data_IF_620540067915
#
_entry.id   IF_620540067915
#
_cell.length_a   1.000
_cell.length_b   1.000
_cell.length_c   1.000
_cell.angle_alpha   90.00
_cell.angle_beta   90.00
_cell.angle_gamma   90.00
#
_symmetry.space_group_name_H-M   'P 1'
#
loop_
_entity.id
_entity.type
_entity.pdbx_description
1 polymer ?
#
# COMPACT_ATOMS: atom_id res chain seq x y z
N UNK A 1 -23.83 -5.83 -8.96
CA UNK A 1 -23.18 -5.48 -8.70
C UNK A 1 -22.06 -5.39 -9.75
N UNK A 2 -20.99 -4.75 -9.35
CA UNK A 2 -19.68 -4.37 -10.57
C UNK A 2 -19.10 -6.05 -10.76
N UNK A 3 -19.71 -7.09 -9.76
CA UNK A 3 -18.98 -8.30 -10.64
C UNK A 3 -19.67 -8.87 -11.36
N UNK A 4 -21.00 -8.59 -11.91
CA UNK A 4 -21.66 -9.13 -12.67
C UNK A 4 -21.40 -8.38 -14.05
N UNK A 5 -20.98 -6.94 -13.91
CA UNK A 5 -20.85 -6.22 -15.00
C UNK A 5 -20.25 -5.13 -14.73
N UNK A 6 -19.19 -4.69 -15.65
CA UNK A 6 -18.07 -3.72 -15.36
C UNK A 6 -18.74 -2.03 -14.88
N UNK A 7 -19.95 -2.05 -15.76
CA UNK A 7 -20.59 -0.82 -16.00
C UNK A 7 -21.53 -0.67 -13.80
N UNK A 8 -21.79 -1.04 -13.31
CA UNK A 8 -21.65 -1.23 -12.26
C UNK A 8 -21.18 -0.89 -11.22
N UNK A 9 -19.60 -0.86 -11.13
CA UNK A 9 -18.59 -0.22 -10.55
C UNK A 9 -18.82 0.87 -10.78
N UNK A 10 -18.51 1.37 -8.84
CA UNK A 10 -18.71 2.69 -8.78
C UNK A 10 -17.33 3.40 -8.79
N UNK A 11 -16.31 3.27 -8.48
CA UNK A 11 -14.84 3.42 -8.72
C UNK A 11 -14.44 3.34 -10.76
N UNK A 12 -13.49 4.26 -10.91
CA UNK A 12 -12.68 4.22 -12.19
C UNK A 12 -11.38 3.60 -11.91
N UNK A 13 -10.95 3.83 -10.40
CA UNK A 13 -9.95 3.27 -9.87
C UNK A 13 -10.09 2.74 -8.18
N UNK A 14 -9.43 2.07 -7.94
CA UNK A 14 -9.31 1.24 -6.73
C UNK A 14 -8.63 0.55 -6.57
N UNK A 15 -6.81 0.95 -5.73
CA UNK A 15 -5.22 0.18 -5.85
C UNK A 15 -5.10 0.85 -4.81
N UNK A 16 -4.31 -0.28 -3.89
CA UNK A 16 -3.15 0.44 -2.79
C UNK A 16 -1.74 0.51 -3.01
N UNK A 17 -0.91 0.54 -2.39
CA UNK A 17 0.39 0.02 -2.02
C UNK A 17 0.81 -0.06 -0.66
N UNK A 18 1.79 -0.69 0.11
CA UNK A 18 2.48 -0.57 1.45
C UNK A 18 2.81 0.49 1.64
N UNK A 19 2.68 1.20 2.59
CA UNK A 19 3.23 2.26 3.19
C UNK A 19 5.16 2.19 3.02
N UNK A 20 6.37 2.84 1.95
CA UNK A 20 7.58 2.49 2.26
C UNK A 20 8.34 2.36 3.33
N UNK A 21 9.49 1.98 3.60
CA UNK A 21 10.06 2.21 4.34
C UNK A 21 11.40 2.49 3.95
N UNK A 22 12.26 3.69 4.03
CA UNK A 22 13.73 3.51 3.23
C UNK A 22 14.48 3.99 4.35
N UNK A 23 15.49 3.45 4.40
CA UNK A 23 16.67 3.49 5.33
C UNK A 23 18.10 3.63 5.21
N UNK A 24 18.73 4.71 5.65
CA UNK A 24 20.02 5.32 4.86
C UNK A 24 20.93 4.62 5.34
N UNK A 25 22.22 4.03 5.27
CA UNK A 25 23.08 3.71 6.36
C UNK A 25 24.56 4.44 5.58
N UNK A 26 24.42 6.09 6.78
CA UNK A 26 24.92 7.16 6.30
C UNK A 26 26.71 6.87 6.62
N UNK A 27 27.15 6.01 7.32
CA UNK A 27 28.80 5.75 7.41
C UNK A 27 29.22 4.78 5.89
N UNK A 28 27.55 4.62 4.68
CA UNK A 28 28.00 3.48 3.62
C UNK A 28 27.85 4.31 2.57
N UNK A 29 27.62 5.93 2.93
CA UNK A 29 26.58 7.25 1.72
C UNK A 29 27.89 8.27 2.03
N UNK A 30 28.36 8.44 0.66
CA UNK A 30 29.31 9.32 0.46
C UNK A 30 29.12 10.66 0.24
N UNK A 31 27.46 10.54 -0.14
CA UNK A 31 26.06 11.99 -0.71
C UNK A 31 26.76 12.53 -1.76
N UNK A 32 26.94 11.35 -3.04
CA UNK A 32 27.29 11.47 -4.13
C UNK A 32 25.54 12.36 -5.32
N UNK A 33 24.50 11.67 -4.64
CA UNK A 33 23.71 12.43 -5.39
C UNK A 33 22.85 11.61 -6.83
N UNK A 34 23.66 10.50 -7.09
CA UNK A 34 23.23 9.91 -7.88
C UNK A 34 21.93 9.37 -7.58
N UNK A 35 21.45 8.48 -6.80
CA UNK A 35 19.79 8.40 -6.49
C UNK A 35 19.01 9.31 -6.59
N UNK A 36 19.20 10.71 -6.25
CA UNK A 36 18.59 11.73 -5.88
C UNK A 36 17.99 11.94 -7.55
N UNK A 37 18.83 11.65 -8.41
CA UNK A 37 18.83 11.53 -10.19
C UNK A 37 17.67 11.33 -10.84
N UNK A 38 18.01 9.95 -10.02
CA UNK A 38 16.82 8.85 -11.13
C UNK A 38 15.59 8.35 -9.76
N UNK A 39 15.60 9.12 -8.63
CA UNK A 39 14.11 9.20 -8.23
C UNK A 39 12.93 9.77 -9.25
N UNK A 40 12.25 8.90 -9.96
CA UNK A 40 11.05 9.97 -10.01
C UNK A 40 10.04 10.56 -9.26
N UNK A 41 9.53 10.26 -7.90
CA UNK A 41 9.29 10.71 -7.32
C UNK A 41 9.81 12.15 -6.43
N UNK A 42 11.12 12.62 -6.92
CA UNK A 42 12.16 13.33 -6.35
C UNK A 42 11.74 13.90 -4.38
N UNK A 43 11.70 12.26 -3.78
CA UNK A 43 11.53 11.86 -2.37
C UNK A 43 12.58 12.44 -1.85
N UNK A 44 13.94 11.71 -2.62
CA UNK A 44 15.43 11.90 -2.25
C UNK A 44 16.24 13.50 -2.75
N UNK A 45 16.39 13.81 -1.47
CA UNK A 45 17.68 15.18 -1.78
C UNK A 45 18.83 15.19 -0.58
N UNK A 46 19.90 16.21 -1.23
CA UNK A 46 20.89 15.79 -0.34
C UNK A 46 20.77 17.14 0.37
N UNK A 47 21.51 17.17 1.86
CA UNK A 47 21.30 18.28 2.47
C UNK A 47 22.88 18.16 3.55
N UNK A 48 23.54 19.57 4.05
CA UNK A 48 24.70 19.23 4.27
C UNK A 48 25.98 17.93 3.65
N UNK A 49 25.38 17.79 2.48
CA UNK A 49 26.25 16.39 2.04
C UNK A 49 25.78 14.63 2.39
N UNK A 50 24.35 14.80 2.87
CA UNK A 50 23.95 14.15 3.12
C UNK A 50 22.64 13.79 2.35
N UNK A 51 22.35 12.33 2.09
CA UNK A 51 21.37 12.18 1.72
C UNK A 51 19.71 11.89 2.63
N UNK A 52 18.93 12.34 2.65
CA UNK A 52 17.63 12.74 2.80
C UNK A 52 16.43 12.47 2.41
N UNK A 53 15.67 11.66 3.08
CA UNK A 53 14.15 11.26 2.55
C UNK A 53 13.35 12.08 3.03
N UNK A 54 12.06 12.81 1.91
CA UNK A 54 11.07 13.74 2.32
C UNK A 54 9.89 12.61 1.84
N UNK A 55 8.52 12.93 2.17
CA UNK A 55 7.15 12.21 1.99
C UNK A 55 7.22 11.08 1.45
N UNK A 56 7.90 9.85 2.43
CA UNK A 56 8.26 8.72 1.87
C UNK A 56 7.20 7.73 1.47
N UNK A 57 5.88 8.65 1.83
CA UNK A 57 4.73 7.94 1.01
C UNK A 57 4.38 8.13 -0.50
N UNK A 58 5.19 8.94 -1.14
CA UNK A 58 5.21 9.19 -2.08
C UNK A 58 6.08 8.06 -3.18
N UNK A 59 7.05 7.70 -2.47
CA UNK A 59 7.64 6.57 -3.05
C UNK A 59 7.27 5.56 -3.71
N UNK A 60 7.51 5.44 -4.88
CA UNK A 60 6.39 3.71 -5.59
C UNK A 60 7.39 2.71 -5.77
N UNK A 61 7.95 2.11 -5.10
CA UNK A 61 8.93 1.31 -4.56
C UNK A 61 9.99 0.45 -5.84
N UNK A 62 9.80 1.78 -6.87
CA UNK A 62 10.62 1.21 -8.06
C UNK A 62 12.49 0.63 -8.12
N UNK A 63 12.59 1.08 -6.83
CA UNK A 63 14.64 0.55 -6.39
C UNK A 63 15.15 1.10 -7.47
N UNK A 64 15.02 2.61 -8.18
CA UNK A 64 15.82 2.82 -8.78
C UNK A 64 17.10 3.63 -8.16
N UNK A 65 16.76 3.89 -6.91
CA UNK A 65 17.91 4.40 -5.83
C UNK A 65 18.87 3.35 -5.62
N UNK A 66 18.34 2.42 -5.64
CA UNK A 66 19.61 1.34 -5.30
C UNK A 66 19.97 1.13 -6.04
N UNK A 67 19.13 0.62 -7.80
CA UNK A 67 20.28 0.34 -8.91
C UNK A 67 21.53 1.15 -9.27
N UNK A 68 21.19 2.57 -9.05
CA UNK A 68 21.60 3.08 -9.80
C UNK A 68 22.85 4.48 -8.25
N UNK A 69 22.79 3.58 -7.72
CA UNK A 69 23.58 3.57 -6.86
C UNK A 69 24.80 3.72 -7.30
N UNK A 70 25.85 4.41 -7.10
CA UNK A 70 27.04 4.14 -7.44
C UNK A 70 27.96 3.12 -6.28
N UNK A 71 27.64 3.28 -5.01
CA UNK A 71 28.27 2.32 -4.11
C UNK A 71 27.90 0.96 -4.25
N UNK A 72 28.35 -0.23 -3.88
CA UNK A 72 27.58 -1.32 -4.16
C UNK A 72 28.80 -2.01 -2.81
N UNK A 73 27.88 -2.95 -2.03
CA UNK A 73 26.16 -2.43 -2.07
C UNK A 73 26.07 -1.40 -1.75
N UNK A 74 24.58 -1.06 -2.28
CA UNK A 74 23.99 -0.24 -1.79
C UNK A 74 23.79 0.45 -0.57
N UNK A 75 23.92 1.70 -0.18
CA UNK A 75 23.79 2.30 1.67
C UNK A 75 22.08 2.49 1.54
N UNK A 76 21.55 2.30 0.65
CA UNK A 76 19.92 2.69 0.58
C UNK A 76 19.29 1.23 0.90
N UNK A 77 18.64 1.11 1.92
CA UNK A 77 17.42 -0.43 1.99
C UNK A 77 15.90 0.78 2.16
N UNK A 78 15.47 -0.35 0.84
CA UNK A 78 14.24 0.05 0.52
C UNK A 78 12.62 -1.47 0.85
N UNK A 79 12.17 -0.82 1.66
CA UNK A 79 11.22 -1.79 2.58
C UNK A 79 9.74 -1.03 2.21
N UNK A 80 8.68 -2.06 3.03
CA UNK A 80 7.36 -1.78 3.07
C UNK A 80 6.99 -2.45 4.65
N UNK A 81 5.69 -1.56 5.28
CA UNK A 81 5.60 -2.33 6.58
C UNK A 81 3.87 -2.91 5.82
N UNK A 82 4.28 -4.12 6.55
CA UNK A 82 3.24 -5.12 5.88
C UNK A 82 1.95 -5.00 6.79
N UNK A 83 1.56 -3.74 7.66
CA UNK A 83 0.80 -3.22 8.40
C UNK A 83 -0.23 -2.15 7.87
N UNK A 84 0.64 -1.39 7.07
CA UNK A 84 0.35 0.06 6.53
C UNK A 84 0.15 -0.15 5.14
N UNK A 85 -0.93 0.56 4.80
CA UNK A 85 -1.47 1.00 3.26
C UNK A 85 -2.08 2.09 3.36
N UNK A 86 -1.58 2.64 1.75
CA UNK A 86 -1.88 3.68 1.13
C UNK A 86 -3.06 3.30 -0.05
N UNK A 87 -4.02 3.85 0.21
CA UNK A 87 -4.70 3.68 -0.64
C UNK A 87 -5.40 4.96 -1.69
N UNK A 88 -5.55 4.20 -2.72
CA UNK A 88 -6.03 5.37 -4.24
C UNK A 88 -6.99 5.17 -4.83
N UNK A 89 -8.39 5.88 -4.25
CA UNK A 89 -9.41 5.47 -4.82
C UNK A 89 -10.05 6.40 -5.34
N UNK A 90 -10.35 6.50 -7.20
CA UNK A 90 -11.46 7.54 -7.84
C UNK A 90 -12.55 7.28 -8.05
N UNK A 91 -13.44 7.90 -7.97
CA UNK A 91 -14.93 7.28 -8.09
C UNK A 91 -15.27 7.97 -9.28
N UNK A 92 -16.01 7.06 -9.90
CA UNK A 92 -16.74 7.55 -11.36
C UNK A 92 -17.72 8.53 -10.76
N UNK A 93 -17.74 9.33 -10.23
CA UNK A 93 -18.79 10.52 -10.07
C UNK A 93 -20.47 10.17 -9.66
N UNK A 94 -20.64 8.75 -9.44
CA UNK A 94 -22.00 8.30 -9.13
C UNK A 94 -22.59 8.43 -7.29
N UNK A 95 -21.16 8.38 -6.63
CA UNK A 95 -21.36 8.41 -5.49
C UNK A 95 -20.17 9.08 -4.74
N UNK A 96 -19.92 9.74 -3.60
CA UNK A 96 -18.92 10.30 -2.91
C UNK A 96 -17.66 9.00 -2.50
N UNK A 97 -16.76 9.10 -2.84
CA UNK A 97 -15.67 8.22 -1.96
C UNK A 97 -15.93 7.82 -0.69
N UNK A 98 -16.18 8.25 0.17
CA UNK A 98 -16.03 8.02 1.46
C UNK A 98 -17.12 7.11 1.80
N UNK A 99 -18.38 7.20 0.91
CA UNK A 99 -19.84 6.60 0.97
C UNK A 99 -19.61 5.13 0.32
N UNK A 100 -18.74 5.37 -0.50
CA UNK A 100 -18.10 3.37 -1.19
C UNK A 100 -17.33 3.41 -0.57
N UNK A 101 -16.15 3.81 0.27
CA UNK A 101 -15.47 2.68 1.40
C UNK A 101 -16.36 2.74 2.33
N UNK A 102 -17.43 3.18 2.66
CA UNK A 102 -18.25 3.08 4.18
C UNK A 102 -19.46 1.79 3.49
N UNK A 103 -19.54 1.73 2.48
CA UNK A 103 -20.63 0.76 1.73
C UNK A 103 -19.88 -0.90 1.39
N UNK A 104 -18.41 -0.86 1.05
CA UNK A 104 -17.29 -1.55 1.08
C UNK A 104 -17.38 -2.60 2.49
N UNK A 105 -16.80 -1.63 3.22
CA UNK A 105 -16.42 -1.85 4.58
C UNK A 105 -17.84 -2.73 5.63
N UNK A 106 -19.17 -2.18 4.98
CA UNK A 106 -20.29 -3.02 5.88
C UNK A 106 -20.41 -4.24 4.91
N UNK A 107 -20.13 -4.52 3.74
CA UNK A 107 -20.32 -5.69 3.30
C UNK A 107 -19.00 -6.86 3.63
N UNK A 108 -17.89 -6.22 3.65
CA UNK A 108 -17.28 -6.77 3.78
C UNK A 108 -17.27 -7.93 5.53
N UNK A 109 -18.15 -6.67 6.24
CA UNK A 109 -18.85 -7.06 8.35
C UNK A 109 -19.82 -8.20 7.90
N UNK A 110 -20.58 -7.63 6.94
CA UNK A 110 -21.54 -8.66 6.91
C UNK A 110 -21.56 -10.18 6.85
N UNK A 111 -20.73 -9.88 5.63
CA UNK A 111 -19.88 -11.27 5.04
C UNK A 111 -19.54 -11.93 6.20
N UNK A 112 -18.14 -11.58 6.98
CA UNK A 112 -17.78 -12.33 8.15
C UNK A 112 -18.89 -12.73 9.32
N UNK A 113 -19.89 -12.07 9.86
CA UNK A 113 -20.93 -12.34 10.46
C UNK A 113 -21.96 -13.03 9.74
N UNK A 114 -22.21 -13.14 8.84
CA UNK A 114 -22.83 -14.49 8.17
C UNK A 114 -21.98 -15.35 8.15
N UNK A 115 -20.79 -15.42 7.61
CA UNK A 115 -19.83 -17.01 8.17
C UNK A 115 -19.77 -17.41 9.61
N UNK A 116 -19.56 -16.45 10.47
CA UNK A 116 -19.93 -16.63 11.76
C UNK A 116 -20.92 -17.25 12.28
N UNK A 117 -22.19 -16.98 11.62
CA UNK A 117 -23.31 -17.58 11.98
C UNK A 117 -23.65 -18.91 11.56
N UNK A 118 -23.06 -19.11 9.94
CA UNK A 118 -22.73 -20.41 9.63
C UNK A 118 -22.24 -21.36 10.54
N UNK A 119 -20.99 -21.23 11.06
CA UNK A 119 -20.01 -21.93 11.31
C UNK A 119 -20.62 -22.44 12.96
N UNK A 120 -21.68 -21.62 13.89
CA UNK A 120 -21.89 -21.77 15.16
C UNK A 120 -23.44 -22.67 14.15
N UNK A 121 -23.97 -22.78 13.48
CA UNK A 121 -24.97 -23.72 13.29
C UNK A 121 -24.36 -24.86 12.77
N UNK A 122 -23.40 -25.27 12.30
CA UNK A 122 -22.60 -26.47 11.71
C UNK A 122 -21.92 -27.21 13.55
N UNK A 123 -21.34 -25.88 14.28
CA UNK A 123 -21.21 -26.69 15.33
C UNK A 123 -22.33 -27.29 16.05
N UNK A 124 -23.66 -26.85 16.17
CA UNK A 124 -24.58 -27.07 17.00
C UNK A 124 -25.32 -28.64 15.88
N UNK A 125 -25.16 -28.60 14.99
CA UNK A 125 -25.25 -29.68 13.80
C UNK A 125 -24.26 -31.25 14.02
N UNK A 126 -22.91 -30.97 15.04
CA UNK A 126 -22.62 -31.97 15.22
C UNK A 126 -22.06 -32.05 16.39
N UNK A 127 -23.14 -31.85 17.45
CA UNK A 127 -23.57 -32.11 18.65
C UNK A 127 -24.48 -33.03 18.87
N UNK A 128 -25.42 -33.08 18.21
CA UNK A 128 -26.94 -33.78 18.03
C UNK A 128 -26.53 -35.23 17.04
N UNK A 129 -25.61 -35.16 16.49
CA UNK A 129 -25.11 -36.83 15.51
C UNK A 129 -24.31 -37.59 16.77
N UNK A 130 -24.06 -37.44 17.85
CA UNK A 130 -22.97 -38.64 19.09
C UNK A 130 -24.10 -38.62 20.06
#
# INVERSE_FOLDING_TARGET
>A
RGQEHAKWQPVSACAYKYLPIITITPKKCDGCGGCVKYCPQKILYLADGKLQVRNSENCTLCSECVRHCPRKPSPINLSWSEEDFIFHIEGTGSLPVVRILQEALREVREKAIDFSNLLTELEGNVGEKN
#
